data_IF_973644355481
#
_entry.id   IF_973644355481
#
_cell.length_a   1.000
_cell.length_b   1.000
_cell.length_c   1.000
_cell.angle_alpha   90.00
_cell.angle_beta   90.00
_cell.angle_gamma   90.00
#
_symmetry.space_group_name_H-M   'P 1'
#
loop_
_entity.id
_entity.type
_entity.pdbx_description
1 polymer ?
#
# COMPACT_ATOMS: atom_id res chain seq x y z
N UNK A 1 21.59 6.95 -32.27
CA UNK A 1 20.13 7.44 -32.08
C UNK A 1 19.18 7.32 -30.75
N UNK A 2 19.49 8.19 -29.95
CA UNK A 2 18.47 8.48 -28.96
C UNK A 2 16.49 8.04 -28.82
N UNK A 3 16.69 7.42 -28.32
CA UNK A 3 15.43 7.19 -27.82
C UNK A 3 15.16 7.27 -26.84
N UNK A 4 13.36 8.04 -26.98
CA UNK A 4 12.21 8.15 -25.82
C UNK A 4 12.62 7.32 -24.48
N UNK A 5 12.86 7.09 -23.52
CA UNK A 5 12.50 6.41 -22.37
C UNK A 5 11.89 6.78 -21.19
N UNK A 6 11.08 6.18 -21.34
CA UNK A 6 10.17 6.24 -19.96
C UNK A 6 10.70 6.92 -18.82
N UNK A 7 10.46 7.79 -17.84
CA UNK A 7 11.24 8.02 -17.05
C UNK A 7 10.69 6.87 -15.94
N UNK A 8 11.28 6.25 -14.91
CA UNK A 8 11.00 5.64 -14.00
C UNK A 8 10.83 5.87 -12.70
N UNK A 9 9.34 5.83 -11.88
CA UNK A 9 9.09 6.38 -10.71
C UNK A 9 9.16 5.49 -9.68
N UNK A 10 9.63 5.03 -8.79
CA UNK A 10 9.84 4.12 -7.76
C UNK A 10 8.63 4.46 -6.46
N UNK A 11 8.04 3.59 -6.16
CA UNK A 11 7.20 3.74 -4.88
C UNK A 11 6.91 2.48 -3.77
N UNK A 12 7.08 2.38 -2.76
CA UNK A 12 7.19 1.64 -1.82
C UNK A 12 5.72 1.51 -1.20
N UNK A 13 4.51 1.02 -0.62
CA UNK A 13 3.74 0.45 0.72
C UNK A 13 2.74 -0.03 1.05
N UNK A 14 2.40 -0.24 1.95
CA UNK A 14 1.96 -1.31 2.70
C UNK A 14 0.67 -2.21 2.40
N UNK A 15 0.06 -2.98 2.40
CA UNK A 15 -1.24 -3.31 2.73
C UNK A 15 -0.97 -4.05 4.04
N UNK A 16 -2.24 -3.29 4.94
CA UNK A 16 -2.14 -2.80 6.60
C UNK A 16 -2.83 -4.02 6.83
N UNK A 17 -2.94 -5.41 7.96
CA UNK A 17 -4.16 -6.24 8.47
C UNK A 17 -3.75 -5.99 9.99
N UNK A 18 -4.57 -6.05 10.93
CA UNK A 18 -4.88 -6.39 12.04
C UNK A 18 -6.27 -7.20 12.56
N UNK A 19 -5.62 -8.08 13.53
CA UNK A 19 -7.08 -9.31 13.71
C UNK A 19 -7.72 -8.53 14.79
N UNK A 20 -9.34 -8.74 14.51
CA UNK A 20 -10.08 -8.27 14.85
C UNK A 20 -10.77 -9.71 15.60
N UNK A 21 -11.35 -9.77 16.68
CA UNK A 21 -12.16 -11.43 16.59
C UNK A 21 -11.28 -12.11 15.93
N UNK A 22 -10.23 -12.73 15.92
CA UNK A 22 -9.98 -13.58 14.80
C UNK A 22 -9.80 -13.69 13.43
N UNK A 23 -10.55 -12.40 12.86
CA UNK A 23 -10.85 -12.41 11.56
C UNK A 23 -9.83 -10.95 11.24
N UNK A 24 -8.98 -10.78 9.66
CA UNK A 24 -8.38 -10.25 9.47
C UNK A 24 -9.04 -8.93 8.73
N UNK A 25 -8.87 -7.40 9.32
CA UNK A 25 -9.26 -6.32 8.55
C UNK A 25 -8.46 -5.87 8.02
N UNK A 26 -8.57 -5.14 6.69
CA UNK A 26 -7.57 -4.79 6.14
C UNK A 26 -7.46 -2.90 5.74
N UNK A 27 -6.36 -2.32 5.82
CA UNK A 27 -6.90 -0.68 6.09
C UNK A 27 -6.59 0.08 4.32
N UNK A 28 -7.36 0.71 4.68
CA UNK A 28 -7.90 1.33 3.20
C UNK A 28 -7.64 2.90 3.16
N UNK A 29 -6.81 3.44 2.01
CA UNK A 29 -6.69 5.08 2.21
C UNK A 29 -7.63 5.25 1.40
N UNK A 30 -8.03 6.85 1.45
CA UNK A 30 -9.03 7.34 0.50
C UNK A 30 -8.54 8.71 -0.09
N UNK A 31 -7.87 9.18 -1.24
CA UNK A 31 -7.34 9.88 -1.86
C UNK A 31 -7.95 11.15 -2.37
N UNK A 32 -7.58 12.24 -2.69
CA UNK A 32 -8.22 13.06 -2.52
C UNK A 32 -9.18 13.29 -3.98
N UNK A 33 -9.28 12.29 -4.84
CA UNK A 33 -9.81 12.30 -5.96
C UNK A 33 -11.06 10.91 -5.57
N UNK A 34 -11.02 10.86 -4.03
CA UNK A 34 -11.61 9.48 -3.90
C UNK A 34 -12.09 8.47 -4.33
N UNK A 35 -10.54 8.25 -4.31
CA UNK A 35 -10.44 6.60 -4.47
C UNK A 35 -9.98 5.98 -3.14
N UNK A 36 -10.23 4.72 -3.24
CA UNK A 36 -9.45 3.92 -1.94
C UNK A 36 -8.80 3.21 -2.70
N UNK A 37 -7.57 2.86 -1.89
CA UNK A 37 -6.59 2.27 -2.14
C UNK A 37 -5.61 2.09 -0.61
N UNK A 38 -4.41 1.42 -1.25
CA UNK A 38 -3.30 1.42 -0.12
C UNK A 38 -2.40 2.25 -0.09
N UNK A 39 -2.17 2.64 1.54
CA UNK A 39 -1.04 3.73 1.60
C UNK A 39 0.18 3.27 0.71
N UNK A 40 1.30 4.63 0.26
CA UNK A 40 2.05 4.74 -0.71
C UNK A 40 2.88 5.51 -0.71
N UNK A 41 4.38 5.78 -0.94
CA UNK A 41 4.74 6.76 -1.31
C UNK A 41 6.06 6.78 -2.68
N UNK A 42 7.10 7.64 -2.74
CA UNK A 42 7.99 7.31 -3.38
C UNK A 42 9.18 7.09 -2.63
N UNK A 43 10.12 6.52 -2.74
CA UNK A 43 11.46 6.75 -2.57
C UNK A 43 11.93 7.26 -1.98
N UNK A 44 13.07 7.90 -1.54
CA UNK A 44 13.33 8.54 -1.11
C UNK A 44 15.28 7.93 -1.18
N UNK A 45 16.76 8.83 -1.66
CA UNK A 45 17.53 8.30 -2.31
C UNK A 45 18.12 7.49 -1.45
N UNK A 46 18.51 5.92 -1.73
CA UNK A 46 19.11 5.21 -1.10
C UNK A 46 18.20 4.58 -0.02
N UNK A 47 17.12 4.64 0.05
CA UNK A 47 16.16 4.29 0.41
C UNK A 47 15.49 3.16 0.23
N UNK A 48 16.09 1.60 1.00
CA UNK A 48 15.42 0.44 0.99
C UNK A 48 13.98 0.38 0.58
N UNK A 49 13.40 -0.20 -0.37
CA UNK A 49 12.09 -0.03 -0.31
C UNK A 49 10.80 -0.54 1.16
N UNK A 50 11.43 -1.20 2.04
CA UNK A 50 10.36 -1.94 2.83
C UNK A 50 10.49 -0.87 3.75
N UNK A 51 11.84 -0.22 3.92
CA UNK A 51 12.04 0.85 4.57
C UNK A 51 11.21 2.05 4.44
N UNK A 52 10.86 2.54 3.29
CA UNK A 52 9.81 3.34 2.84
C UNK A 52 8.33 3.16 2.67
N UNK A 53 8.17 1.97 2.67
CA UNK A 53 7.01 1.47 2.68
C UNK A 53 6.74 1.49 4.30
N UNK A 54 7.42 1.27 4.96
CA UNK A 54 6.85 1.18 6.71
C UNK A 54 6.64 3.03 6.58
N UNK A 55 7.89 4.07 6.18
CA UNK A 55 7.67 5.19 6.24
C UNK A 55 6.54 5.79 6.02
N UNK A 56 5.97 5.50 4.82
CA UNK A 56 5.01 5.91 3.84
C UNK A 56 3.34 5.98 4.82
N UNK A 57 3.27 3.94 4.73
CA UNK A 57 2.09 4.21 5.92
C UNK A 57 2.02 4.83 7.14
N UNK A 58 3.03 5.06 7.83
CA UNK A 58 3.21 5.67 9.27
C UNK A 58 2.90 7.33 9.07
N UNK A 59 3.46 7.97 7.87
CA UNK A 59 3.03 8.99 7.56
C UNK A 59 1.91 9.66 7.03
N UNK A 60 0.91 8.88 6.31
CA UNK A 60 0.26 8.96 5.74
C UNK A 60 -1.58 8.01 6.85
N UNK A 61 -1.25 7.48 7.38
CA UNK A 61 -1.75 6.73 8.60
C UNK A 61 -1.78 7.03 9.92
N UNK A 62 -1.04 7.44 10.85
CA UNK A 62 -0.46 7.77 11.64
C UNK A 62 -0.49 6.76 12.54
N UNK A 63 -0.11 5.08 12.19
CA UNK A 63 -0.02 4.03 12.63
C UNK A 63 1.73 4.11 13.05
N UNK A 64 1.67 4.16 13.96
CA UNK A 64 3.69 3.39 14.83
C UNK A 64 3.91 2.46 15.05
N UNK A 65 2.80 1.36 14.93
CA UNK A 65 3.24 -0.27 15.95
C UNK A 65 2.94 -1.12 14.51
N UNK A 66 3.94 -0.82 13.55
CA UNK A 66 3.38 -1.81 12.48
C UNK A 66 4.46 -2.74 12.26
N UNK A 67 4.44 -4.55 12.04
CA UNK A 67 4.81 -5.65 12.33
C UNK A 67 5.31 -5.69 10.86
N UNK A 68 6.64 -5.54 10.13
CA UNK A 68 6.42 -5.81 8.73
C UNK A 68 6.60 -7.55 8.59
N UNK A 69 5.73 -7.93 7.87
CA UNK A 69 5.79 -9.29 7.76
C UNK A 69 5.50 -9.95 6.55
N UNK A 70 6.40 -9.24 5.12
CA UNK A 70 6.76 -9.91 3.92
C UNK A 70 6.25 -9.25 2.64
N UNK A 71 7.24 -9.15 1.61
CA UNK A 71 7.40 -8.81 0.57
C UNK A 71 6.05 -9.31 -0.06
N UNK A 72 4.65 -8.60 -0.60
CA UNK A 72 3.40 -9.45 -1.37
C UNK A 72 3.89 -9.24 -2.68
N UNK A 73 3.88 -7.87 -3.25
CA UNK A 73 4.36 -8.07 -4.53
C UNK A 73 5.40 -6.42 -5.53
N UNK A 74 5.20 -6.57 -6.84
CA UNK A 74 5.71 -5.19 -7.36
C UNK A 74 5.05 -5.38 -8.29
N UNK A 75 3.99 -4.14 -8.42
CA UNK A 75 3.38 -3.62 -9.30
C UNK A 75 3.87 -2.74 -10.55
N UNK A 76 3.34 -2.42 -11.86
CA UNK A 76 4.20 -1.56 -12.29
C UNK A 76 3.13 -1.18 -13.48
N UNK A 77 3.09 -0.28 -13.81
CA UNK A 77 2.18 0.42 -14.97
C UNK A 77 3.04 2.03 -15.65
N UNK A 78 2.66 2.06 -17.06
CA UNK A 78 3.01 3.15 -17.54
C UNK A 78 1.41 4.25 -17.90
N UNK A 79 2.20 5.41 -17.65
CA UNK A 79 1.18 6.66 -18.26
C UNK A 79 2.03 7.75 -18.61
N UNK A 80 1.38 8.70 -19.42
CA UNK A 80 1.63 9.77 -19.68
C UNK A 80 1.53 11.43 -19.05
N UNK A 81 1.81 11.61 -18.35
CA UNK A 81 1.87 13.15 -17.97
C UNK A 81 3.16 14.03 -18.38
N UNK A 82 2.14 15.32 -19.16
CA UNK A 82 2.36 16.26 -19.77
C UNK A 82 3.00 15.91 -20.67
N UNK A 83 2.96 14.88 -21.17
CA UNK A 83 3.92 14.53 -22.59
C UNK A 83 4.86 13.81 -22.66
N UNK A 84 4.73 13.16 -21.29
CA UNK A 84 6.34 12.44 -20.64
C UNK A 84 5.50 10.90 -20.82
N UNK A 85 5.88 10.09 -20.89
CA UNK A 85 6.01 8.90 -20.82
C UNK A 85 6.16 8.34 -19.16
N UNK A 86 5.74 7.83 -18.33
CA UNK A 86 6.14 7.54 -16.99
C UNK A 86 5.90 6.20 -16.56
N UNK A 87 6.93 5.38 -16.15
CA UNK A 87 6.78 3.99 -16.02
C UNK A 87 6.84 3.80 -14.55
N UNK A 88 5.61 3.67 -13.70
CA UNK A 88 5.82 3.47 -12.11
C UNK A 88 6.07 2.25 -11.81
N UNK A 89 6.63 1.70 -10.84
CA UNK A 89 7.07 1.01 -10.00
C UNK A 89 6.72 0.58 -8.97
N UNK A 90 5.91 0.07 -8.04
CA UNK A 90 5.48 0.02 -6.58
C UNK A 90 5.92 -1.21 -6.01
N UNK A 91 6.61 -1.07 -5.16
CA UNK A 91 6.67 -2.31 -4.12
C UNK A 91 5.67 -2.66 -3.10
N UNK A 92 4.93 -3.69 -2.97
CA UNK A 92 3.79 -3.88 -1.47
C UNK A 92 4.37 -4.52 -0.54
N UNK A 93 4.45 -4.31 0.18
CA UNK A 93 4.70 -5.22 1.99
C UNK A 93 3.68 -5.18 2.39
N UNK A 94 3.58 -6.57 3.30
CA UNK A 94 2.73 -6.81 4.33
C UNK A 94 2.93 -6.77 5.45
N UNK A 95 2.39 -6.10 6.26
CA UNK A 95 2.38 -5.70 7.88
C UNK A 95 1.28 -5.44 8.36
N UNK A 96 1.42 -5.87 9.86
CA UNK A 96 0.51 -6.29 10.84
C UNK A 96 0.45 -5.17 12.19
N UNK A 97 -0.82 -4.25 12.37
CA UNK A 97 -0.52 -3.50 13.07
C UNK A 97 -1.32 -3.90 14.31
N UNK A 98 -0.91 -3.39 15.55
CA UNK A 98 -1.28 -4.13 16.29
C UNK A 98 -2.39 -2.62 17.36
N UNK A 99 -2.63 -1.75 16.86
CA UNK A 99 -3.54 -0.72 16.86
C UNK A 99 -4.41 -0.42 15.81
N UNK A 100 -5.56 0.17 16.18
CA UNK A 100 -6.63 0.17 14.80
C UNK A 100 -7.08 1.79 14.85
N UNK A 101 -5.78 2.94 15.93
CA UNK A 101 -6.23 4.02 15.46
C UNK A 101 -5.97 4.85 14.48
N UNK A 102 -6.33 5.39 13.46
CA UNK A 102 -5.47 6.14 12.58
C UNK A 102 -5.77 7.43 12.31
N UNK A 103 -4.92 8.25 11.60
CA UNK A 103 -4.60 9.81 11.57
C UNK A 103 -4.57 10.00 10.20
N UNK A 104 -5.62 10.09 9.23
CA UNK A 104 -5.30 10.27 7.55
C UNK A 104 -4.73 11.76 7.36
N UNK A 105 -3.67 11.81 6.55
CA UNK A 105 -2.30 12.66 6.73
C UNK A 105 -3.10 13.29 5.44
N UNK A 106 -3.61 14.51 5.69
CA UNK A 106 -4.76 15.64 5.14
C UNK A 106 -3.47 16.26 3.83
N UNK A 107 -2.64 16.86 4.51
CA UNK A 107 -1.73 17.21 3.92
C UNK A 107 -1.25 16.62 2.63
N UNK A 108 -1.06 15.27 2.68
CA UNK A 108 -0.78 14.61 1.54
C UNK A 108 -1.71 14.21 0.85
N UNK A 109 -2.76 14.62 0.67
CA UNK A 109 -4.09 14.37 -0.14
C UNK A 109 -5.02 13.04 0.59
N UNK A 110 -4.82 12.56 2.04
CA UNK A 110 -5.27 11.93 2.21
C UNK A 110 -6.79 12.28 3.54
N UNK A 111 -8.03 11.40 2.92
CA UNK A 111 -8.84 12.26 3.32
C UNK A 111 -9.52 11.31 4.27
N UNK A 112 -9.46 9.77 4.43
CA UNK A 112 -10.46 8.73 5.28
C UNK A 112 -8.53 7.44 4.93
N UNK A 113 -9.35 7.31 6.49
CA UNK A 113 -8.38 5.73 6.52
C UNK A 113 -9.79 4.93 6.94
N UNK A 114 -9.44 3.50 6.67
CA UNK A 114 -11.01 2.52 6.94
C UNK A 114 -10.26 1.38 6.86
N UNK A 115 -10.61 0.41 7.96
CA UNK A 115 -10.69 -0.85 8.44
C UNK A 115 -11.85 -1.79 7.70
N UNK A 116 -11.31 -2.88 6.69
CA UNK A 116 -12.49 -2.79 5.88
C UNK A 116 -12.15 -4.29 5.62
N UNK A 117 -13.19 -5.51 5.86
CA UNK A 117 -13.43 -7.00 5.52
C UNK A 117 -12.61 -7.08 4.07
N UNK A 118 -12.18 -8.24 3.90
CA UNK A 118 -11.67 -8.42 2.35
C UNK A 118 -12.51 -8.30 1.73
N UNK A 119 -13.77 -8.72 1.79
CA UNK A 119 -14.97 -8.60 0.70
C UNK A 119 -15.57 -7.00 0.29
N UNK A 120 -15.77 -6.13 1.88
CA UNK A 120 -15.77 -4.56 1.48
C UNK A 120 -14.67 -3.43 0.94
N UNK A 121 -13.11 -4.68 1.00
CA UNK A 121 -11.97 -4.03 0.29
C UNK A 121 -12.27 -4.62 -1.08
N UNK A 122 -12.15 -5.86 -1.31
CA UNK A 122 -12.14 -5.80 -2.78
C UNK A 122 -13.39 -4.41 -3.45
N UNK A 123 -14.50 -4.23 -3.08
CA UNK A 123 -15.45 -3.57 -3.40
C UNK A 123 -15.06 -2.15 -3.51
N UNK A 124 -14.40 -2.11 -2.06
CA UNK A 124 -14.15 -0.48 -2.55
C UNK A 124 -13.14 -0.14 -3.79
N UNK A 125 -11.88 -0.85 -3.74
CA UNK A 125 -10.78 -0.15 -4.17
C UNK A 125 -11.32 -0.31 -5.56
N UNK A 126 -10.43 1.03 -6.51
CA UNK A 126 -10.74 1.13 -7.53
C UNK A 126 -9.73 0.44 -8.94
N UNK A 127 -8.79 0.27 -8.61
CA UNK A 127 -8.05 -0.35 -9.40
C UNK A 127 -7.60 -2.22 -9.17
N UNK A 128 -7.64 -2.21 -10.52
CA UNK A 128 -7.18 -3.71 -10.69
C UNK A 128 -6.33 -4.18 -9.93
N UNK A 129 -5.16 -3.66 -10.51
CA UNK A 129 -3.66 -4.10 -9.80
C UNK A 129 -3.79 -3.95 -8.45
N UNK A 130 -4.16 -3.21 -7.72
CA UNK A 130 -4.15 -3.10 -6.73
C UNK A 130 -5.04 -4.22 -5.83
N UNK A 131 -6.65 -4.83 -6.35
CA UNK A 131 -7.22 -6.03 -5.91
C UNK A 131 -6.40 -6.82 -5.89
N UNK A 132 -5.60 -7.06 -7.04
CA UNK A 132 -4.86 -8.41 -7.25
C UNK A 132 -3.67 -8.32 -5.81
N UNK A 133 -3.32 -7.04 -5.44
CA UNK A 133 -2.22 -6.99 -4.32
C UNK A 133 -2.79 -7.75 -3.45
N UNK A 134 -4.33 -6.84 -2.79
CA UNK A 134 -5.09 -7.04 -1.86
C UNK A 134 -5.25 -8.86 -1.95
N UNK A 135 -5.31 -9.51 -3.04
CA UNK A 135 -5.66 -10.77 -2.71
C UNK A 135 -4.45 -11.47 -2.44
N UNK A 136 -3.16 -11.28 -2.74
CA UNK A 136 -2.04 -11.45 -2.48
C UNK A 136 -1.66 -11.91 -0.85
N UNK A 137 -2.06 -10.37 -0.70
CA UNK A 137 -2.35 -10.24 0.81
C UNK A 137 -2.89 -11.35 1.51
N UNK A 138 -4.02 -11.38 1.34
CA UNK A 138 -5.21 -12.23 2.11
C UNK A 138 -4.44 -13.43 1.96
N UNK A 139 -3.97 -14.09 1.20
CA UNK A 139 -3.35 -15.38 1.05
C UNK A 139 -2.81 -15.62 1.63
N UNK A 140 -1.61 -14.73 2.03
CA UNK A 140 -0.35 -14.29 2.69
C UNK A 140 -0.97 -14.45 4.22
N UNK A 141 -2.02 -13.81 4.58
CA UNK A 141 -1.87 -13.31 6.15
C UNK A 141 -2.98 -15.27 6.32
N UNK A 142 -3.59 -15.38 5.58
CA UNK A 142 -4.55 -17.30 5.87
C UNK A 142 -3.74 -17.93 5.46
N UNK A 143 -2.48 -18.08 5.35
CA UNK A 143 -1.65 -19.24 4.97
C UNK A 143 -0.68 -19.41 6.48
N UNK A 144 -1.05 -18.55 7.50
CA UNK A 144 -0.19 -18.32 8.52
C UNK A 144 0.57 -17.67 8.14
N UNK A 145 0.84 -16.73 7.21
CA UNK A 145 1.92 -15.77 6.88
C UNK A 145 2.67 -15.93 8.65
N UNK A 146 3.77 -15.90 8.99
CA UNK A 146 4.08 -16.63 10.47
C UNK A 146 3.62 -15.61 10.72
N UNK A 147 3.24 -15.94 11.47
CA UNK A 147 2.93 -15.51 12.81
C UNK A 147 4.26 -15.40 13.58
N UNK A 148 5.10 -15.13 13.57
CA UNK A 148 5.89 -15.50 14.02
C UNK A 148 6.09 -15.52 15.17
N UNK A 149 6.63 -16.68 15.60
CA UNK A 149 5.87 -16.72 16.64
C UNK A 149 6.27 -15.36 18.08
#
# INVERSE_FOLDING_TARGET
MARSRAKEERSAGGVVYRREGGRARYLLIRDSYKNWGFPKGHLEVDEPPELAALREVQEETGLDDLALRGEIDTIDWYFRFRGRLIHKVCHFYLMESASAETSPQREEGITACRWATMTDAMQAISYANARAVLERAATMVESGAPARP
#
